data_IF_518629398998
#
_entry.id   IF_518629398998
#
_cell.length_a   1.000
_cell.length_b   1.000
_cell.length_c   1.000
_cell.angle_alpha   90.00
_cell.angle_beta   90.00
_cell.angle_gamma   90.00
#
_symmetry.space_group_name_H-M   'P 1'
#
loop_
_entity.id
_entity.type
_entity.pdbx_description
1 polymer ?
#
# COMPACT_ATOMS: atom_id res chain seq x y z
N UNK A 1 9.85 17.08 15.37
CA UNK A 1 11.07 16.45 14.98
C UNK A 1 10.15 14.66 13.78
N UNK A 2 10.31 14.63 12.37
CA UNK A 2 9.80 13.49 11.79
C UNK A 2 10.88 12.29 12.40
N UNK A 3 10.60 11.50 12.93
CA UNK A 3 11.59 10.79 13.89
C UNK A 3 11.52 9.29 13.28
N UNK A 4 10.71 9.13 11.87
CA UNK A 4 10.43 8.01 10.95
C UNK A 4 10.14 8.24 9.98
N UNK A 5 10.76 7.34 8.85
CA UNK A 5 10.09 7.43 7.36
C UNK A 5 9.67 5.81 6.71
N UNK A 6 10.26 4.97 7.44
CA UNK A 6 10.10 3.74 7.26
C UNK A 6 8.87 2.92 7.79
N UNK A 7 8.44 1.75 6.85
CA UNK A 7 6.62 0.97 7.38
C UNK A 7 7.11 0.51 8.54
N UNK A 8 8.39 0.21 9.45
CA UNK A 8 8.71 -0.47 10.82
C UNK A 8 8.56 0.03 11.74
N UNK A 9 9.39 1.19 11.72
CA UNK A 9 9.31 2.27 12.93
C UNK A 9 7.94 3.10 12.56
N UNK A 10 7.14 3.51 11.41
CA UNK A 10 5.75 3.89 11.64
C UNK A 10 4.81 3.32 12.64
N UNK A 11 5.26 1.66 11.89
CA UNK A 11 4.24 0.76 12.73
C UNK A 11 4.53 0.45 14.49
N UNK A 12 5.86 0.60 15.03
CA UNK A 12 6.04 0.50 16.34
C UNK A 12 5.87 1.85 16.75
N UNK A 13 5.81 3.39 16.65
CA UNK A 13 5.48 4.12 17.22
C UNK A 13 3.84 3.85 17.52
N UNK A 14 3.13 3.27 16.33
CA UNK A 14 1.75 3.59 16.44
C UNK A 14 1.34 2.55 17.62
N UNK A 15 1.77 1.18 17.15
CA UNK A 15 1.32 0.26 18.28
C UNK A 15 2.13 0.44 19.40
N UNK A 16 3.08 1.36 19.54
CA UNK A 16 3.59 1.96 21.49
C UNK A 16 2.61 2.74 22.31
N UNK A 17 1.28 3.57 20.94
CA UNK A 17 0.59 4.61 21.45
C UNK A 17 1.27 5.84 21.74
N UNK A 18 2.41 6.03 20.43
CA UNK A 18 3.34 7.20 20.88
C UNK A 18 2.96 8.28 19.51
N UNK A 19 1.79 7.64 18.78
CA UNK A 19 1.41 8.28 17.62
C UNK A 19 -0.38 8.38 17.46
N UNK A 20 -0.59 9.48 17.47
CA UNK A 20 -2.57 9.68 17.54
C UNK A 20 -2.60 9.10 15.80
N UNK A 21 -2.17 9.72 15.01
CA UNK A 21 -2.24 9.10 13.26
C UNK A 21 -1.05 8.19 12.86
N UNK A 22 -0.95 7.71 11.76
CA UNK A 22 -0.31 6.95 11.48
C UNK A 22 -0.78 6.04 9.84
N UNK A 23 0.42 6.55 9.04
CA UNK A 23 0.02 5.72 7.72
C UNK A 23 0.84 4.18 7.62
N UNK A 24 -0.20 3.64 6.97
CA UNK A 24 0.90 2.41 6.50
C UNK A 24 -0.11 1.49 5.62
N UNK A 25 0.54 0.29 5.21
CA UNK A 25 -0.06 -0.67 3.96
C UNK A 25 -1.09 -1.85 5.03
N UNK A 26 -1.77 -2.43 4.36
CA UNK A 26 -3.05 -3.01 5.44
C UNK A 26 -3.05 -3.93 5.99
N UNK A 27 -1.81 -4.60 5.82
CA UNK A 27 -1.01 -5.59 6.39
C UNK A 27 -0.73 -5.02 8.26
N UNK A 28 -0.68 -3.86 9.02
CA UNK A 28 -0.70 -2.97 10.01
C UNK A 28 -1.75 -3.79 10.84
N UNK A 29 -2.64 -4.08 10.34
CA UNK A 29 -4.13 -4.64 10.82
C UNK A 29 -3.92 -5.89 11.82
N UNK A 30 -3.19 -6.45 11.37
CA UNK A 30 -2.52 -8.51 11.98
C UNK A 30 -1.87 -8.21 13.05
N UNK A 31 -0.97 -6.49 12.83
CA UNK A 31 -0.21 -6.22 14.12
C UNK A 31 -0.92 -5.58 15.05
N UNK A 32 -2.12 -4.57 14.55
CA UNK A 32 -2.90 -3.76 15.91
C UNK A 32 -3.78 -4.53 16.50
N UNK A 33 -4.72 -5.32 16.36
CA UNK A 33 -5.31 -6.45 16.57
C UNK A 33 -4.36 -7.50 17.47
N UNK A 34 -3.30 -7.78 17.66
CA UNK A 34 -2.75 -8.47 18.73
C UNK A 34 -2.26 -8.10 19.70
N UNK A 35 -2.68 -8.37 20.84
CA UNK A 35 -2.32 -7.46 22.18
C UNK A 35 -0.87 -8.15 22.99
N UNK A 36 -0.28 -8.83 22.41
CA UNK A 36 1.12 -9.57 22.32
C UNK A 36 2.11 -8.44 21.32
N UNK A 37 1.63 -7.77 20.70
CA UNK A 37 2.30 -6.94 19.77
C UNK A 37 2.02 -4.91 19.85
N UNK A 38 0.80 -5.07 19.99
CA UNK A 38 0.15 -3.28 20.14
C UNK A 38 -0.70 -3.18 21.46
N UNK A 39 0.10 -2.41 22.07
CA UNK A 39 -0.85 -1.53 23.41
C UNK A 39 -1.66 -0.60 22.92
N UNK A 40 -2.30 -0.53 21.90
CA UNK A 40 -3.51 -0.14 21.04
C UNK A 40 -4.60 -1.34 20.70
N UNK A 41 -4.22 -2.60 20.94
CA UNK A 41 -5.16 -3.23 20.53
C UNK A 41 -6.83 -3.16 21.20
N UNK A 42 -7.08 -3.20 20.34
CA UNK A 42 -9.14 -2.77 20.65
C UNK A 42 -9.40 -1.02 20.24
N UNK A 43 -8.42 -0.52 20.40
CA UNK A 43 -8.37 0.90 20.83
C UNK A 43 -7.67 1.86 19.66
N UNK A 44 -8.39 1.28 17.85
CA UNK A 44 -7.86 1.68 16.92
C UNK A 44 -8.55 1.54 16.20
N UNK A 45 -8.31 2.68 14.72
CA UNK A 45 -9.35 2.71 13.66
C UNK A 45 -8.98 3.02 12.57
N UNK A 46 -9.60 3.31 11.13
CA UNK A 46 -9.28 3.56 10.30
C UNK A 46 -9.82 4.91 9.68
N UNK A 47 -9.56 5.33 9.07
CA UNK A 47 -10.02 6.26 8.17
C UNK A 47 -9.68 6.86 6.59
N UNK A 48 -10.34 7.21 5.23
CA UNK A 48 -9.90 7.92 4.20
C UNK A 48 -9.20 8.80 4.93
N UNK A 49 -7.70 9.06 3.76
CA UNK A 49 -6.49 9.92 3.78
C UNK A 49 -7.63 11.08 3.80
N UNK A 50 -7.21 11.92 4.70
CA UNK A 50 -7.24 13.63 4.72
C UNK A 50 -7.34 14.22 3.69
N UNK A 51 -8.42 15.07 3.26
CA UNK A 51 -8.30 15.77 1.86
C UNK A 51 -8.71 17.34 1.87
N UNK A 52 -7.81 17.98 1.51
CA UNK A 52 -7.77 19.59 1.37
C UNK A 52 -9.66 20.07 1.15
N UNK A 53 -10.10 20.89 1.24
CA UNK A 53 -11.06 21.41 0.61
C UNK A 53 -11.36 22.00 -0.76
N UNK A 54 -12.28 20.94 -1.21
CA UNK A 54 -13.03 20.88 -2.31
C UNK A 54 -12.12 19.63 -2.99
N UNK A 55 -11.45 18.97 -2.00
CA UNK A 55 -10.69 18.26 -3.06
C UNK A 55 -10.78 16.29 -2.47
N UNK A 56 -10.36 15.45 -3.00
CA UNK A 56 -11.12 14.07 -2.92
C UNK A 56 -9.88 13.24 -1.61
N UNK A 57 -10.65 12.45 -0.96
CA UNK A 57 -10.08 11.71 -0.23
C UNK A 57 -9.07 10.77 -1.15
N UNK A 58 -7.81 10.39 -1.31
CA UNK A 58 -7.09 9.40 -1.75
C UNK A 58 -6.19 8.70 -1.87
N UNK A 59 -5.81 7.32 -1.95
CA UNK A 59 -4.85 6.20 -1.51
C UNK A 59 -4.52 5.54 -2.37
N UNK A 60 -3.20 5.10 -2.55
CA UNK A 60 -2.45 4.67 -3.66
C UNK A 60 -2.46 3.40 -3.53
N UNK A 61 -2.80 2.48 -4.75
CA UNK A 61 -2.92 1.11 -4.51
C UNK A 61 -1.39 0.27 -4.47
N UNK A 62 -1.70 -0.47 -3.48
CA UNK A 62 -0.15 -1.06 -3.50
C UNK A 62 -0.70 -2.72 -4.25
N UNK A 63 0.51 -3.79 -3.95
CA UNK A 63 0.27 -5.09 -4.80
C UNK A 63 1.42 -5.48 -4.92
N UNK A 64 1.27 -6.82 -5.04
CA UNK A 64 2.48 -8.16 -6.08
C UNK A 64 1.45 -8.67 -6.75
N UNK A 65 2.07 -8.91 -8.13
CA UNK A 65 1.74 -9.91 -8.98
C UNK A 65 2.81 -10.42 -9.29
N UNK A 66 2.47 -11.91 -9.84
CA UNK A 66 3.26 -13.02 -10.43
C UNK A 66 3.12 -12.68 -11.62
N UNK A 67 4.18 -12.86 -12.23
CA UNK A 67 4.66 -13.03 -13.72
C UNK A 67 5.42 -14.51 -13.55
N UNK A 68 5.04 -15.06 -15.15
CA UNK A 68 5.56 -16.23 -15.97
C UNK A 68 6.73 -15.24 -16.81
N UNK A 69 8.01 -16.27 -16.76
CA UNK A 69 9.42 -15.72 -16.80
C UNK A 69 8.99 -16.41 -18.62
N UNK A 70 9.27 -15.40 -19.92
CA UNK A 70 8.97 -15.48 -21.02
C UNK A 70 10.01 -16.66 -21.77
N UNK A 71 10.60 -16.89 -20.77
CA UNK A 71 12.06 -17.79 -21.35
C UNK A 71 11.97 -19.44 -20.29
N UNK A 72 10.82 -19.66 -19.69
CA UNK A 72 11.09 -21.15 -19.42
C UNK A 72 10.53 -22.04 -20.37
N UNK A 73 11.43 -22.87 -20.35
CA UNK A 73 10.45 -24.53 -21.10
C UNK A 73 9.61 -25.39 -20.48
N UNK A 74 9.03 -24.75 -19.48
CA UNK A 74 8.10 -25.14 -19.25
C UNK A 74 6.46 -24.19 -19.00
N UNK A 75 6.27 -23.79 -20.23
CA UNK A 75 5.13 -22.70 -20.39
C UNK A 75 3.28 -22.77 -19.68
N UNK A 76 3.26 -24.16 -19.99
CA UNK A 76 2.04 -24.74 -19.82
C UNK A 76 1.82 -25.24 -18.47
N UNK A 77 2.79 -25.64 -17.52
CA UNK A 77 2.74 -25.78 -16.39
C UNK A 77 2.56 -24.33 -15.63
N UNK A 78 3.50 -23.29 -16.23
CA UNK A 78 3.48 -21.85 -15.17
C UNK A 78 2.08 -21.72 -15.04
N UNK A 79 1.84 -21.50 -16.57
CA UNK A 79 -0.08 -21.08 -16.40
C UNK A 79 -0.79 -21.86 -15.57
N UNK A 80 -0.49 -23.31 -15.62
CA UNK A 80 -1.55 -23.70 -14.82
C UNK A 80 -1.39 -23.48 -13.53
N UNK A 81 0.12 -23.30 -12.83
CA UNK A 81 0.20 -22.81 -11.57
C UNK A 81 -0.27 -21.44 -11.42
N UNK A 82 0.00 -20.67 -12.35
CA UNK A 82 -0.60 -18.67 -12.23
C UNK A 82 -2.42 -19.00 -12.20
N UNK A 83 -3.10 -19.96 -12.58
CA UNK A 83 -4.28 -20.19 -12.76
C UNK A 83 -4.53 -20.75 -11.13
N UNK A 84 -4.01 -21.52 -10.47
CA UNK A 84 -4.20 -22.03 -9.42
C UNK A 84 -4.10 -20.90 -8.53
N UNK A 85 -3.37 -20.11 -8.53
CA UNK A 85 -2.28 -19.01 -7.75
C UNK A 85 -3.96 -17.68 -8.06
N UNK A 86 -4.16 -17.52 -8.76
CA UNK A 86 -5.33 -16.56 -9.19
C UNK A 86 -6.79 -17.03 -8.55
N UNK A 87 -6.83 -18.49 -8.37
CA UNK A 87 -7.84 -19.06 -7.91
C UNK A 87 -8.71 -18.06 -6.67
N UNK A 88 -10.24 -18.31 -6.56
CA UNK A 88 -10.99 -17.67 -5.41
C UNK A 88 -10.47 -18.26 -4.37
N UNK A 89 -10.22 -19.91 -3.97
CA UNK A 89 -9.05 -20.14 -2.86
C UNK A 89 -8.07 -19.58 -1.99
N UNK A 90 -7.21 -19.53 -3.05
CA UNK A 90 -6.23 -19.04 -2.63
C UNK A 90 -6.12 -17.91 -2.41
N UNK A 91 -6.84 -16.98 -3.05
CA UNK A 91 -6.59 -15.63 -2.69
C UNK A 91 -7.61 -15.51 -1.76
N UNK A 92 -8.50 -16.43 -1.37
CA UNK A 92 -9.12 -15.86 0.09
C UNK A 92 -8.20 -16.48 1.07
N UNK A 93 -6.98 -17.86 0.99
CA UNK A 93 -6.10 -18.29 1.66
C UNK A 93 -5.14 -16.91 2.04
N UNK A 94 -4.72 -15.79 0.93
CA UNK A 94 -4.25 -15.08 1.17
C UNK A 94 -5.00 -13.54 2.20
N UNK A 95 -6.05 -14.17 1.76
CA UNK A 95 -7.17 -12.47 2.79
C UNK A 95 -6.93 -13.02 4.31
N UNK A 96 -6.99 -14.22 4.15
CA UNK A 96 -7.03 -15.11 5.32
C UNK A 96 -5.40 -15.10 6.59
N UNK A 97 -4.71 -14.99 5.49
CA UNK A 97 -2.92 -14.38 5.98
C UNK A 97 -2.83 -13.41 6.30
N UNK A 98 -3.38 -12.50 5.43
CA UNK A 98 -3.17 -10.99 5.88
C UNK A 98 -2.06 -10.48 4.77
N UNK A 99 -2.18 -11.51 3.67
CA UNK A 99 -1.52 -10.99 2.04
C UNK A 99 -1.90 -9.67 1.62
N UNK A 100 -0.75 -9.57 0.68
CA UNK A 100 -1.58 -8.09 -0.07
C UNK A 100 -3.08 -8.35 -0.66
N UNK A 101 -3.89 -7.21 -0.37
CA UNK A 101 -5.14 -6.34 -0.99
C UNK A 101 -5.29 -7.72 -2.29
N UNK A 102 -6.13 -8.39 -2.15
CA UNK A 102 -6.34 -9.63 -2.95
C UNK A 102 -7.67 -8.75 -4.15
N UNK A 103 -7.57 -9.18 -5.42
CA UNK A 103 -8.38 -8.91 -6.61
C UNK A 103 -9.83 -9.05 -6.49
N UNK A 104 -10.24 -10.12 -6.02
CA UNK A 104 -11.73 -10.59 -5.98
C UNK A 104 -12.51 -9.39 -4.77
N UNK A 105 -13.51 -8.85 -5.30
CA UNK A 105 -14.43 -7.90 -4.37
C UNK A 105 -15.35 -8.91 -3.69
N UNK A 106 -14.88 -8.63 -2.15
CA UNK A 106 -16.40 -9.18 -1.40
C UNK A 106 -15.76 -10.17 -0.63
N UNK A 107 -14.26 -10.09 -1.06
CA UNK A 107 -13.22 -11.33 -0.13
C UNK A 107 -13.30 -10.68 1.55
N UNK A 108 -13.06 -9.59 1.89
CA UNK A 108 -13.34 -9.03 3.31
C UNK A 108 -14.79 -9.12 3.88
N UNK A 109 -15.68 -9.46 3.28
CA UNK A 109 -17.08 -9.93 3.57
C UNK A 109 -17.29 -11.28 3.66
N UNK A 110 -16.24 -11.98 3.31
CA UNK A 110 -16.52 -13.91 3.42
C UNK A 110 -15.70 -14.19 4.94
N UNK A 111 -17.34 -14.91 5.86
CA UNK A 111 -17.60 -15.06 6.74
C UNK A 111 -16.38 -15.77 7.36
N UNK A 112 -15.26 -16.57 6.60
CA UNK A 112 -13.70 -17.26 7.07
C UNK A 112 -12.79 -16.29 7.44
N UNK A 113 -12.78 -15.39 6.03
CA UNK A 113 -11.44 -14.22 6.63
C UNK A 113 -12.06 -13.50 7.32
N UNK A 114 -13.40 -12.99 7.86
CA UNK A 114 -13.69 -11.99 9.05
C UNK A 114 -13.45 -12.78 10.21
N UNK A 115 -14.04 -14.30 10.47
CA UNK A 115 -13.21 -15.28 11.56
C UNK A 115 -11.89 -15.01 12.16
N UNK A 116 -11.27 -15.05 11.19
CA UNK A 116 -9.86 -15.40 11.19
C UNK A 116 -9.28 -13.47 11.38
N UNK A 117 -10.38 -12.69 10.62
CA UNK A 117 -9.31 -11.15 10.60
C UNK A 117 -10.85 -10.29 11.08
N UNK A 118 -11.04 -9.80 12.35
CA UNK A 118 -12.14 -9.10 12.54
C UNK A 118 -12.65 -8.01 11.94
N UNK A 119 -11.20 -7.74 11.97
CA UNK A 119 -11.41 -5.84 11.23
C UNK A 119 -11.41 -6.12 9.93
N UNK A 120 -11.34 -7.04 9.30
CA UNK A 120 -10.64 -6.90 7.85
C UNK A 120 -11.83 -5.90 6.97
N UNK A 121 -13.02 -5.93 7.43
CA UNK A 121 -14.29 -5.28 6.49
C UNK A 121 -13.60 -4.15 6.60
N UNK A 122 -13.34 -3.23 7.80
CA UNK A 122 -12.64 -2.10 7.35
C UNK A 122 -11.86 -1.57 6.30
N UNK A 123 -11.27 -2.21 5.40
CA UNK A 123 -11.00 -2.16 3.98
C UNK A 123 -12.28 -1.81 2.78
N UNK A 124 -13.26 -2.31 3.29
CA UNK A 124 -14.14 -1.95 2.34
C UNK A 124 -14.87 -0.40 1.96
N UNK A 125 -14.22 0.24 2.97
CA UNK A 125 -14.61 1.95 2.98
C UNK A 125 -13.30 2.79 2.25
N UNK A 126 -12.01 1.51 2.43
CA UNK A 126 -10.82 2.70 1.97
C UNK A 126 -10.37 2.25 0.91
N UNK A 127 -10.40 1.07 -0.05
CA UNK A 127 -10.19 0.75 -1.45
C UNK A 127 -10.76 1.26 -2.27
N UNK A 128 -11.98 2.09 -2.70
CA UNK A 128 -12.49 2.89 -3.12
C UNK A 128 -11.70 3.68 -3.40
N UNK A 129 -11.11 4.45 -2.58
CA UNK A 129 -10.61 5.87 -2.68
C UNK A 129 -8.96 5.54 -3.53
N UNK A 130 -8.70 4.38 -3.66
CA UNK A 130 -7.31 3.64 -3.90
C UNK A 130 -7.02 4.44 -5.59
N UNK A 131 -6.21 4.95 -5.50
CA UNK A 131 -5.81 5.10 -7.32
C UNK A 131 -4.72 4.31 -7.62
N UNK A 132 -4.59 4.05 -9.01
CA UNK A 132 -3.23 3.21 -9.56
C UNK A 132 -1.94 4.49 -9.55
N UNK A 133 -0.63 3.80 -9.52
CA UNK A 133 0.69 4.99 -9.74
C UNK A 133 0.38 5.15 -11.13
N UNK A 134 1.23 6.05 -11.44
CA UNK A 134 1.24 6.41 -13.25
C UNK A 134 1.82 5.33 -14.03
N UNK A 135 0.82 4.64 -15.15
CA UNK A 135 1.48 3.67 -15.61
C UNK A 135 2.30 4.32 -16.65
N UNK A 136 3.68 3.47 -16.46
CA UNK A 136 4.66 4.20 -17.19
C UNK A 136 5.55 3.11 -16.90
N UNK A 137 6.62 2.71 -18.14
CA UNK A 137 7.45 1.87 -18.47
C UNK A 137 8.94 2.52 -17.74
N UNK A 138 9.11 4.04 -17.44
CA UNK A 138 10.38 4.41 -16.92
C UNK A 138 9.76 4.74 -15.53
N UNK A 139 8.70 3.69 -15.00
CA UNK A 139 8.27 4.26 -13.36
C UNK A 139 9.09 3.97 -12.34
N UNK A 140 10.23 3.45 -12.59
CA UNK A 140 11.23 3.04 -11.53
C UNK A 140 12.21 4.66 -11.84
N UNK A 141 12.65 4.81 -12.89
CA UNK A 141 12.98 6.18 -12.44
C UNK A 141 12.40 7.35 -12.18
N UNK A 142 11.12 7.74 -13.06
CA UNK A 142 9.98 8.83 -12.30
C UNK A 142 9.99 8.58 -10.83
N UNK A 143 9.85 7.40 -10.28
CA UNK A 143 9.61 7.14 -9.05
C UNK A 143 11.04 8.12 -8.05
N UNK A 144 12.05 7.28 -8.73
CA UNK A 144 13.28 7.69 -8.13
C UNK A 144 13.33 9.52 -8.37
N UNK A 145 13.08 10.18 -9.27
CA UNK A 145 13.04 11.18 -9.55
C UNK A 145 12.20 12.16 -8.32
N UNK A 146 10.95 11.78 -8.53
CA UNK A 146 9.38 12.12 -7.53
C UNK A 146 10.50 12.08 -5.87
N UNK A 147 11.15 10.79 -5.45
CA UNK A 147 11.76 10.81 -4.28
C UNK A 147 12.72 11.99 -3.50
N UNK A 148 13.81 12.00 -4.72
CA UNK A 148 14.87 13.07 -4.48
C UNK A 148 13.74 14.32 -4.14
N UNK A 149 13.04 14.85 -5.23
CA UNK A 149 12.98 15.81 -5.16
C UNK A 149 11.52 16.40 -4.16
N UNK A 150 11.13 15.28 -3.86
CA UNK A 150 10.55 15.36 -2.42
C UNK A 150 10.67 15.94 -1.28
N UNK A 151 12.26 15.11 -1.13
CA UNK A 151 12.56 14.91 -0.03
C UNK A 151 13.37 16.25 0.59
N UNK A 152 14.11 16.75 -0.97
CA UNK A 152 14.51 18.41 -0.86
C UNK A 152 13.84 19.11 -0.70
N UNK A 153 12.57 19.49 -1.22
CA UNK A 153 11.40 19.83 -0.33
C UNK A 153 10.70 19.93 0.95
N UNK A 154 10.60 18.81 1.73
CA UNK A 154 10.56 18.30 3.03
C UNK A 154 11.62 18.93 3.57
N UNK A 155 12.75 18.79 3.04
CA UNK A 155 13.90 18.56 4.35
C UNK A 155 14.23 20.33 4.61
N UNK A 156 13.80 21.13 3.53
CA UNK A 156 14.17 22.20 3.09
C UNK A 156 15.61 22.48 2.51
N UNK A 157 15.83 21.46 2.15
CA UNK A 157 17.30 21.94 0.68
C UNK A 157 16.56 22.50 -0.29
N UNK A 158 15.58 22.68 -0.85
CA UNK A 158 14.88 23.00 -1.72
C UNK A 158 13.86 24.11 -1.55
N UNK A 159 13.50 24.94 -2.32
CA UNK A 159 12.30 25.90 -2.04
C UNK A 159 11.14 24.48 -2.66
N UNK A 160 9.86 24.31 -2.13
CA UNK A 160 8.91 23.67 -2.74
C UNK A 160 8.48 23.57 -4.23
N UNK A 161 8.26 25.23 -4.69
CA UNK A 161 7.94 25.47 -6.19
C UNK A 161 9.02 25.09 -6.85
N UNK A 162 10.63 25.04 -6.30
CA UNK A 162 11.92 24.81 -7.18
C UNK A 162 11.93 23.44 -7.49
N UNK A 163 11.74 22.25 -6.35
CA UNK A 163 11.96 21.24 -6.29
C UNK A 163 10.78 20.44 -7.22
N UNK A 164 9.43 21.23 -7.31
CA UNK A 164 8.54 20.47 -8.12
C UNK A 164 8.97 20.56 -9.66
N UNK A 165 9.32 22.05 -9.92
CA UNK A 165 9.59 22.30 -10.99
C UNK A 165 10.99 21.51 -11.45
N UNK A 166 11.91 21.43 -11.01
CA UNK A 166 12.68 19.88 -11.38
C UNK A 166 12.23 19.01 -11.54
N UNK A 167 11.28 18.64 -11.04
CA UNK A 167 11.11 16.67 -10.84
C UNK A 167 9.88 17.08 -12.15
N UNK A 168 9.24 18.29 -12.56
CA UNK A 168 8.72 17.76 -13.46
C UNK A 168 9.54 18.16 -14.90
N UNK A 169 10.96 18.65 -14.97
CA UNK A 169 11.58 19.02 -15.92
C UNK A 169 12.42 17.74 -16.36
N UNK A 170 13.02 17.01 -15.41
CA UNK A 170 13.55 15.54 -14.94
C UNK A 170 12.70 14.59 -15.54
N UNK A 171 11.67 14.43 -15.08
CA UNK A 171 10.46 13.24 -15.71
C UNK A 171 10.06 14.23 -17.39
N UNK A 172 10.25 15.22 -17.93
CA UNK A 172 9.82 15.24 -19.30
C UNK A 172 10.81 15.00 -20.34
N UNK A 173 12.18 14.85 -19.45
CA UNK A 173 13.55 14.39 -20.09
C UNK A 173 13.58 13.02 -20.27
N UNK A 174 12.71 12.31 -19.57
CA UNK A 174 12.93 10.74 -19.49
C UNK A 174 12.49 10.17 -20.91
N UNK A 175 11.49 11.00 -21.75
CA UNK A 175 10.90 10.48 -23.58
C UNK A 175 10.01 9.60 -22.77
N UNK A 176 8.82 9.46 -23.88
CA UNK A 176 7.48 8.64 -23.35
C UNK A 176 7.77 6.95 -23.27
#
# INVERSE_FOLDING_TARGET
>A
DVIAWDAKAVRTLFAEGKAVFAWHNADIISWLDDPAKSKVAGNWGVMPFPAQPGGKPSGITGGFAFAINPYTDAMDEAVKVMQVIASKPVQKGFAIAWGPVQYFKGLYDDPEVQAANKNSNLYNDLLPAAMNRPPSTNYAELSSILQEELHSAITGIKPVKAALDDACKRIDSIGK
#
